data_IF_615532561949
#
_entry.id   IF_615532561949
#
_cell.length_a   1.000
_cell.length_b   1.000
_cell.length_c   1.000
_cell.angle_alpha   90.00
_cell.angle_beta   90.00
_cell.angle_gamma   90.00
#
_symmetry.space_group_name_H-M   'P 1'
#
loop_
_entity.id
_entity.type
_entity.pdbx_description
1 polymer ?
#
# COMPACT_ATOMS: atom_id res chain seq x y z
N UNK A 1 5.29 6.20 -15.42
CA UNK A 1 4.53 6.02 -14.24
C UNK A 1 4.47 4.78 -13.67
N UNK A 2 4.58 4.58 -12.43
CA UNK A 2 4.70 2.80 -11.73
C UNK A 2 3.35 3.05 -10.79
N UNK A 3 3.25 1.41 -11.62
CA UNK A 3 1.89 1.36 -9.96
C UNK A 3 2.41 0.25 -8.82
N UNK A 4 1.74 0.38 -7.99
CA UNK A 4 2.37 -0.26 -7.36
C UNK A 4 0.51 -0.98 -6.50
N UNK A 5 0.51 -2.57 -6.26
CA UNK A 5 -0.68 -3.10 -6.29
C UNK A 5 -0.30 -3.51 -4.54
N UNK A 6 -1.09 -3.38 -3.88
CA UNK A 6 -0.53 -3.86 -2.50
C UNK A 6 -1.55 -4.51 -1.53
N UNK A 7 -1.42 -6.11 -1.45
CA UNK A 7 -2.79 -6.92 -1.05
C UNK A 7 -2.15 -6.75 0.78
N UNK A 8 -2.92 -6.78 1.30
CA UNK A 8 -2.80 -6.11 2.76
C UNK A 8 -3.32 -7.05 3.98
N UNK A 9 -2.88 -7.91 4.64
CA UNK A 9 -3.58 -8.81 5.30
C UNK A 9 -3.21 -8.55 7.04
N UNK A 10 -4.68 -7.94 7.56
CA UNK A 10 -4.70 -7.31 8.58
C UNK A 10 -3.50 -8.05 9.82
N UNK A 11 -3.36 -6.93 10.71
CA UNK A 11 -2.64 -7.87 11.96
C UNK A 11 -3.49 -7.58 13.17
N UNK A 12 -2.92 -7.98 14.64
CA UNK A 12 -3.41 -8.08 15.47
C UNK A 12 -4.70 -7.08 15.81
N UNK A 13 -3.98 -5.69 15.56
CA UNK A 13 -4.77 -4.86 15.82
C UNK A 13 -5.75 -4.54 14.74
N UNK A 14 -5.90 -5.31 14.37
CA UNK A 14 -7.34 -4.99 13.02
C UNK A 14 -7.49 -3.87 12.11
N UNK A 15 -8.60 -3.78 11.83
CA UNK A 15 -8.79 -2.63 10.60
C UNK A 15 -8.78 -1.52 11.48
N UNK A 16 -8.94 -1.20 12.37
CA UNK A 16 -9.03 0.16 13.27
C UNK A 16 -7.32 0.25 13.18
N UNK A 17 -6.65 -0.62 13.17
CA UNK A 17 -5.08 -0.49 13.55
C UNK A 17 -4.39 0.10 11.80
N UNK A 18 -5.12 -0.82 11.10
CA UNK A 18 -4.98 -0.24 9.52
C UNK A 18 -4.95 0.91 8.84
N UNK A 19 -6.25 1.25 9.17
CA UNK A 19 -6.48 2.66 9.15
C UNK A 19 -6.02 3.29 10.04
N UNK A 20 -5.61 3.49 10.91
CA UNK A 20 -4.50 4.33 11.71
C UNK A 20 -3.44 4.66 11.39
N UNK A 21 -2.51 3.54 10.68
CA UNK A 21 -1.25 3.64 9.96
C UNK A 21 -1.63 4.06 8.69
N UNK A 22 -2.87 3.99 7.87
CA UNK A 22 -2.64 4.65 7.03
C UNK A 22 -2.92 6.02 6.88
N UNK A 23 -3.59 6.66 7.69
CA UNK A 23 -3.74 7.99 8.09
C UNK A 23 -2.43 8.50 8.58
N UNK A 24 -1.55 7.80 8.69
CA UNK A 24 0.04 8.41 9.01
C UNK A 24 1.16 8.28 7.97
N UNK A 25 0.87 7.32 7.20
CA UNK A 25 1.52 6.63 6.52
C UNK A 25 0.95 7.52 4.95
N UNK A 26 -0.01 7.64 4.49
CA UNK A 26 -0.37 8.21 3.04
C UNK A 26 0.07 9.82 2.95
N UNK A 27 -0.16 10.94 4.22
CA UNK A 27 0.72 12.07 3.84
C UNK A 27 2.05 12.12 3.22
N UNK A 28 2.97 10.90 3.88
CA UNK A 28 4.30 11.04 3.95
C UNK A 28 4.18 10.69 1.98
N UNK A 29 3.65 9.57 1.64
CA UNK A 29 3.65 8.86 0.40
C UNK A 29 3.09 10.22 -0.60
N UNK A 30 1.98 11.17 -0.20
CA UNK A 30 1.77 12.62 -0.99
C UNK A 30 2.71 13.23 -1.21
N UNK A 31 3.93 13.65 -0.18
CA UNK A 31 4.99 14.22 -0.45
C UNK A 31 6.01 14.15 -1.20
N UNK A 32 6.10 12.40 -1.80
CA UNK A 32 7.11 12.17 -2.78
C UNK A 32 6.12 11.89 -3.81
N UNK A 33 4.97 12.58 -4.40
CA UNK A 33 4.22 12.46 -5.61
C UNK A 33 2.95 10.55 -5.28
N UNK A 34 3.36 10.24 -4.52
CA UNK A 34 2.31 9.20 -4.94
C UNK A 34 0.73 9.47 -4.56
N UNK A 35 0.34 8.43 -4.74
CA UNK A 35 -1.02 9.03 -4.97
C UNK A 35 -2.16 7.67 -4.69
N UNK A 36 -2.81 7.07 -3.62
CA UNK A 36 -3.95 6.13 -3.87
C UNK A 36 -4.94 6.28 -4.51
N UNK A 37 -4.80 5.44 -5.17
CA UNK A 37 -5.84 5.30 -6.47
C UNK A 37 -6.75 4.71 -6.02
N UNK A 38 -7.07 3.50 -5.46
CA UNK A 38 -8.15 3.25 -4.49
C UNK A 38 -7.86 1.66 -3.50
N UNK A 39 -8.70 1.83 -2.70
CA UNK A 39 -8.33 1.29 -1.53
C UNK A 39 -9.86 0.13 -1.82
N UNK A 40 -10.01 -1.08 -1.61
CA UNK A 40 -10.86 -1.91 -1.89
C UNK A 40 -10.61 -3.15 -0.97
N UNK A 41 -11.81 -4.09 -0.14
CA UNK A 41 -12.05 -5.03 0.45
C UNK A 41 -12.57 -6.12 -0.65
N UNK A 42 -12.46 -7.46 -0.45
CA UNK A 42 -13.08 -8.44 -1.30
C UNK A 42 -14.19 -8.84 -0.89
N UNK A 43 -15.30 -9.08 -1.68
CA UNK A 43 -16.63 -9.10 -1.28
C UNK A 43 -16.96 -10.23 -0.71
N UNK A 44 -16.49 -11.11 -0.96
CA UNK A 44 -16.56 -12.57 -0.60
C UNK A 44 -15.45 -13.05 -0.12
N UNK A 45 -14.70 -13.06 1.31
CA UNK A 45 -13.52 -12.92 1.47
C UNK A 45 -13.41 -14.27 1.98
N UNK A 46 -12.42 -15.30 1.37
CA UNK A 46 -11.74 -16.56 1.55
C UNK A 46 -10.54 -15.85 2.86
N UNK A 47 -10.08 -17.68 3.22
CA UNK A 47 -9.56 -17.61 4.32
C UNK A 47 -7.88 -16.85 3.67
N UNK A 48 -7.55 -17.11 2.66
CA UNK A 48 -5.93 -16.30 1.89
C UNK A 48 -6.39 -15.22 1.09
N UNK A 49 -7.83 -14.80 1.57
CA UNK A 49 -7.20 -13.47 1.02
C UNK A 49 -6.90 -12.20 1.40
N UNK A 50 -6.40 -10.99 0.86
CA UNK A 50 -6.25 -10.12 2.09
C UNK A 50 -8.02 -9.25 2.55
N UNK A 51 -7.27 -8.35 3.31
CA UNK A 51 -8.01 -7.69 3.89
C UNK A 51 -8.73 -6.61 3.02
N UNK A 52 -7.42 -5.62 2.79
CA UNK A 52 -7.45 -4.79 1.58
C UNK A 52 -6.68 -4.97 0.50
N UNK A 53 -7.15 -3.94 -0.66
CA UNK A 53 -5.87 -4.40 -1.88
C UNK A 53 -5.99 -2.63 -2.77
N UNK A 54 -4.83 -2.47 -2.23
CA UNK A 54 -4.59 -0.91 -2.42
C UNK A 54 -4.02 -0.67 -3.92
N UNK A 55 -4.24 0.17 -4.85
CA UNK A 55 -3.42 0.65 -5.64
C UNK A 55 -3.00 2.10 -5.58
N UNK A 56 -1.39 2.22 -5.66
CA UNK A 56 -0.92 3.29 -5.58
C UNK A 56 -0.23 3.70 -6.76
N UNK A 57 0.12 5.21 -7.37
CA UNK A 57 0.44 5.37 -8.46
C UNK A 57 2.01 6.18 -7.82
N UNK A 58 3.36 6.15 -8.30
CA UNK A 58 4.19 6.89 -8.22
C UNK A 58 4.68 7.18 -9.83
N UNK A 59 5.49 8.40 -10.12
CA UNK A 59 6.01 8.60 -11.15
C UNK A 59 7.17 8.17 -11.88
N UNK A 60 7.82 7.41 -11.00
CA UNK A 60 8.91 6.23 -11.12
C UNK A 60 9.29 5.86 -9.87
N UNK A 61 10.55 5.22 -10.20
CA UNK A 61 10.89 4.15 -9.39
C UNK A 61 11.61 5.19 -8.24
N UNK A 62 12.60 6.10 -8.46
CA UNK A 62 13.00 7.14 -7.59
C UNK A 62 12.55 7.40 -6.71
N UNK A 63 11.02 8.41 -7.44
CA UNK A 63 10.23 8.54 -6.07
C UNK A 63 9.62 7.35 -5.22
N UNK A 64 9.05 6.26 -5.64
CA UNK A 64 9.17 5.17 -4.47
C UNK A 64 10.49 5.20 -3.33
N UNK A 65 12.00 4.97 -3.83
CA UNK A 65 12.88 4.73 -3.28
C UNK A 65 12.95 6.39 -2.33
N UNK A 66 12.58 6.93 -2.55
CA UNK A 66 12.69 8.05 -1.76
C UNK A 66 11.58 8.06 -0.70
N UNK A 67 10.35 8.35 -1.26
CA UNK A 67 9.45 7.57 -0.25
C UNK A 67 9.81 6.51 1.34
N UNK A 68 10.67 5.69 0.58
CA UNK A 68 10.64 4.50 1.39
C UNK A 68 12.04 4.94 2.30
N UNK A 69 12.84 5.74 2.02
CA UNK A 69 13.95 5.80 2.44
C UNK A 69 13.61 7.18 3.42
N UNK A 70 12.51 7.40 3.28
CA UNK A 70 12.03 8.80 4.26
C UNK A 70 12.31 7.73 6.12
N UNK A 71 12.80 8.86 6.99
CA UNK A 71 12.96 8.65 8.13
C UNK A 71 11.52 8.14 8.79
N UNK A 72 11.00 8.63 8.74
CA UNK A 72 9.32 8.52 9.00
C UNK A 72 8.78 7.52 8.76
N UNK A 73 9.09 6.77 7.47
CA UNK A 73 8.48 5.29 7.28
C UNK A 73 9.18 4.69 8.22
N UNK A 74 10.27 4.60 8.34
CA UNK A 74 11.38 3.91 8.87
C UNK A 74 10.33 3.92 10.41
N UNK A 75 10.22 5.10 10.71
CA UNK A 75 9.61 4.95 12.31
C UNK A 75 8.16 4.61 12.67
N UNK A 76 7.39 3.93 11.34
CA UNK A 76 6.27 3.74 11.31
C UNK A 76 6.36 2.08 11.53
N UNK A 77 7.78 1.76 11.55
CA UNK A 77 7.52 -0.01 11.29
C UNK A 77 6.68 -0.53 12.50
N UNK A 78 6.87 -0.44 13.99
CA UNK A 78 6.41 -0.73 14.46
C UNK A 78 4.46 -0.54 14.53
N UNK A 79 4.14 0.24 14.01
CA UNK A 79 2.88 0.59 13.98
C UNK A 79 2.66 -0.40 12.53
N UNK A 80 3.38 -0.82 11.67
CA UNK A 80 2.87 -1.04 10.74
C UNK A 80 2.86 -2.84 10.83
N UNK A 81 3.73 -3.39 11.80
CA UNK A 81 3.87 -4.74 12.01
C UNK A 81 2.38 -4.69 13.01
N UNK A 82 1.77 -4.08 13.61
CA UNK A 82 0.47 -4.20 14.14
C UNK A 82 -0.47 -4.15 13.25
N UNK A 83 -0.52 -3.51 12.65
CA UNK A 83 -1.34 -3.02 11.68
C UNK A 83 -1.64 -3.95 10.18
N UNK A 84 -0.85 -4.97 10.13
CA UNK A 84 -0.53 -6.01 8.83
C UNK A 84 0.52 -6.95 9.63
N UNK A 85 -0.01 -8.26 9.31
CA UNK A 85 0.75 -9.45 9.51
C UNK A 85 1.48 -10.24 8.30
N UNK A 86 1.23 -9.61 7.17
CA UNK A 86 1.91 -9.37 5.86
C UNK A 86 1.19 -8.48 4.98
N UNK A 87 2.14 -8.40 3.78
CA UNK A 87 1.49 -7.10 2.74
C UNK A 87 2.57 -8.17 1.23
N UNK A 88 1.75 -8.68 0.42
CA UNK A 88 2.17 -8.14 -0.98
C UNK A 88 2.29 -7.27 -1.58
N UNK A 89 3.45 -6.80 -2.28
CA UNK A 89 3.46 -5.73 -3.20
C UNK A 89 3.82 -6.42 -4.59
N UNK A 90 2.75 -6.26 -5.61
CA UNK A 90 3.20 -5.94 -6.64
C UNK A 90 3.74 -4.62 -7.70
N UNK A 91 4.55 -4.28 -8.01
CA UNK A 91 5.72 -2.86 -8.94
C UNK A 91 5.52 -3.24 -10.41
N UNK A 92 4.51 -2.39 -11.02
CA UNK A 92 4.22 -3.22 -12.29
C UNK A 92 4.50 -1.32 -13.61
N UNK A 93 5.02 -1.64 -14.18
CA UNK A 93 5.38 -0.42 -15.49
C UNK A 93 5.18 -0.86 -16.69
N UNK A 94 4.34 -1.50 -17.19
CA UNK A 94 3.80 -2.23 -18.30
C UNK A 94 2.56 -2.42 -18.04
N UNK A 95 1.89 -1.70 -19.15
CA UNK A 95 0.40 -1.90 -19.06
C UNK A 95 -0.45 -2.69 -20.45
N UNK A 96 -0.81 -3.56 -20.26
CA UNK A 96 -1.00 -4.62 -21.62
C UNK A 96 -2.46 -4.19 -21.78
N UNK A 97 -2.88 -3.81 -22.99
CA UNK A 97 -4.06 -3.08 -24.11
C UNK A 97 -4.72 -4.96 -24.77
N UNK A 98 -5.55 -5.16 -24.53
CA UNK A 98 -6.13 -6.54 -25.00
C UNK A 98 -7.31 -6.04 -26.21
N UNK A 99 -7.74 -4.66 -25.94
CA UNK A 99 -8.79 -4.14 -26.53
C UNK A 99 -8.48 -3.01 -27.63
N UNK A 100 -7.94 -3.17 -29.19
CA UNK A 100 -7.99 -2.09 -30.19
C UNK A 100 -8.70 -1.21 -30.28
#
# INVERSE_FOLDING_TARGET
MIQIIALLYAGDGGRDALKAYEAEVLPILHEYGGRLISASRPSEPRDDDPDEIHIVHFADMAALAAFRADARHAELKPRRMHAMRDVRLYITDQFVTYID
#
